data_IF_564533047817
#
_entry.id   IF_564533047817
#
_cell.length_a   1.000
_cell.length_b   1.000
_cell.length_c   1.000
_cell.angle_alpha   90.00
_cell.angle_beta   90.00
_cell.angle_gamma   90.00
#
_symmetry.space_group_name_H-M   'P 1'
#
loop_
_entity.id
_entity.type
_entity.pdbx_description
1 polymer ?
#
# COMPACT_ATOMS: atom_id res chain seq x y z
N UNK A 1 25.29 -14.29 -8.65
CA UNK A 1 27.16 -14.42 -8.94
C UNK A 1 26.98 -15.79 -9.91
N UNK A 2 25.76 -16.70 -10.26
CA UNK A 2 25.81 -17.40 -11.20
C UNK A 2 25.55 -17.14 -12.67
N UNK A 3 25.57 -15.67 -13.22
CA UNK A 3 25.43 -15.13 -14.76
C UNK A 3 23.66 -15.21 -15.13
N UNK A 4 22.71 -15.71 -13.94
CA UNK A 4 21.33 -15.63 -13.94
C UNK A 4 20.73 -13.89 -13.56
N UNK A 5 20.00 -13.46 -14.53
CA UNK A 5 19.45 -12.29 -14.19
C UNK A 5 18.62 -12.41 -13.19
N UNK A 6 18.56 -11.75 -12.79
CA UNK A 6 17.46 -11.42 -11.23
C UNK A 6 16.33 -10.58 -11.81
N UNK A 7 15.14 -10.73 -11.91
CA UNK A 7 13.96 -9.87 -12.71
C UNK A 7 13.05 -9.24 -10.91
N UNK A 8 13.91 -7.60 -10.98
CA UNK A 8 13.88 -6.85 -9.55
C UNK A 8 15.06 -6.34 -9.54
N UNK A 9 14.81 -5.53 -8.42
CA UNK A 9 15.71 -4.44 -8.22
C UNK A 9 17.17 -4.93 -7.47
N UNK A 10 18.13 -4.31 -7.16
CA UNK A 10 19.81 -4.71 -6.99
C UNK A 10 19.33 -5.22 -5.46
N UNK A 11 20.09 -5.65 -5.10
CA UNK A 11 20.67 -6.46 -3.89
C UNK A 11 20.69 -4.89 -3.05
N UNK A 12 21.61 -3.79 -2.98
CA UNK A 12 21.81 -2.51 -2.59
C UNK A 12 20.87 -1.89 -2.36
N UNK A 13 19.79 -1.54 -3.36
CA UNK A 13 18.50 -1.29 -2.89
C UNK A 13 17.51 -1.88 -2.31
N UNK A 14 17.13 -3.23 -2.27
CA UNK A 14 16.30 -4.19 -1.35
C UNK A 14 17.08 -3.41 0.41
N UNK A 15 18.16 -3.67 0.19
CA UNK A 15 19.06 -3.54 1.86
C UNK A 15 18.90 -2.08 2.33
N UNK A 16 19.06 -1.40 1.45
CA UNK A 16 18.76 0.07 2.18
C UNK A 16 17.26 0.54 2.11
N UNK A 17 16.57 -0.31 1.37
CA UNK A 17 14.62 0.27 1.76
C UNK A 17 14.12 -0.86 2.76
N UNK A 18 15.08 -1.89 3.21
CA UNK A 18 14.56 -2.81 3.94
C UNK A 18 14.40 -2.32 5.54
N UNK A 19 15.46 -1.64 5.78
CA UNK A 19 15.73 -0.94 7.34
C UNK A 19 14.77 0.12 7.27
N UNK A 20 13.95 0.06 8.62
CA UNK A 20 12.92 1.73 8.57
C UNK A 20 13.97 2.56 9.24
N UNK A 21 15.48 2.50 9.77
CA UNK A 21 16.15 3.92 10.50
C UNK A 21 16.72 4.27 9.13
N UNK A 22 17.21 3.54 8.43
CA UNK A 22 18.02 3.40 7.26
C UNK A 22 17.55 4.13 6.19
N UNK A 23 16.15 3.47 6.00
CA UNK A 23 15.48 4.05 4.67
C UNK A 23 14.89 5.51 4.77
N UNK A 24 14.20 5.72 6.49
CA UNK A 24 14.30 7.14 6.62
C UNK A 24 15.15 8.20 6.34
N UNK A 25 16.20 7.69 7.18
CA UNK A 25 17.57 8.64 6.44
C UNK A 25 17.92 9.41 5.17
N UNK A 26 17.51 7.95 4.45
CA UNK A 26 17.97 7.92 2.61
C UNK A 26 16.54 8.61 2.02
N UNK A 27 15.35 8.66 2.72
CA UNK A 27 14.50 9.90 2.06
C UNK A 27 14.26 11.24 2.52
N UNK A 28 14.97 11.30 4.44
CA UNK A 28 15.09 12.91 4.63
C UNK A 28 16.92 13.23 3.25
N UNK A 29 17.68 12.91 3.06
CA UNK A 29 19.10 12.81 2.11
C UNK A 29 18.39 13.46 0.88
N UNK A 30 17.76 12.76 0.40
CA UNK A 30 17.00 12.38 -0.80
C UNK A 30 15.88 13.66 -1.00
N UNK A 31 15.73 14.53 0.18
CA UNK A 31 14.67 15.78 0.37
C UNK A 31 12.94 15.10 -0.09
N UNK A 32 12.81 13.91 0.59
CA UNK A 32 11.64 13.24 0.76
C UNK A 32 11.14 13.86 1.92
N UNK A 33 9.55 14.34 1.81
CA UNK A 33 9.27 14.36 3.22
C UNK A 33 8.73 13.48 4.15
N UNK A 34 9.75 13.14 4.78
CA UNK A 34 9.07 12.27 6.36
C UNK A 34 8.56 12.84 7.90
N UNK A 35 7.72 11.85 8.31
CA UNK A 35 6.85 12.27 9.48
C UNK A 35 7.95 13.54 10.35
N UNK A 36 7.58 14.40 10.87
CA UNK A 36 8.08 15.51 11.58
C UNK A 36 8.12 14.46 12.96
N UNK A 37 9.25 14.47 13.33
CA UNK A 37 9.81 13.89 14.84
C UNK A 37 11.19 13.91 15.52
N UNK A 38 11.39 13.38 16.54
CA UNK A 38 12.60 13.18 17.20
C UNK A 38 13.44 12.13 17.72
N UNK A 39 14.13 11.26 16.71
CA UNK A 39 14.44 10.41 16.61
C UNK A 39 15.82 9.82 17.74
N UNK A 40 16.51 10.53 18.82
CA UNK A 40 17.34 10.59 19.32
C UNK A 40 16.91 10.25 20.92
N UNK A 41 17.66 9.67 21.86
CA UNK A 41 17.05 9.32 23.12
C UNK A 41 16.11 10.19 24.00
N UNK A 42 15.11 10.22 24.36
CA UNK A 42 14.53 11.47 25.18
C UNK A 42 15.38 10.46 27.06
N UNK A 43 15.12 11.60 27.38
CA UNK A 43 15.65 11.71 28.96
C UNK A 43 14.71 11.56 29.73
N UNK A 44 13.65 11.84 29.47
CA UNK A 44 12.50 11.44 30.70
C UNK A 44 11.32 12.48 29.74
N UNK A 45 9.94 12.66 30.73
CA UNK A 45 8.82 12.85 30.34
C UNK A 45 8.89 14.53 30.12
N UNK A 46 9.36 15.63 31.13
CA UNK A 46 9.75 16.94 30.92
C UNK A 46 10.42 17.39 29.37
N UNK A 47 11.98 16.41 29.32
CA UNK A 47 12.29 16.63 27.25
C UNK A 47 10.83 16.08 26.57
N UNK A 48 9.85 15.23 27.12
CA UNK A 48 9.37 14.63 25.68
C UNK A 48 8.45 15.39 25.27
N UNK A 49 7.56 16.42 26.58
CA UNK A 49 6.52 17.80 26.29
C UNK A 49 7.20 18.84 25.56
N UNK A 50 8.49 18.95 26.03
CA UNK A 50 9.21 19.90 24.99
C UNK A 50 9.55 20.06 23.73
N UNK A 51 9.72 18.43 23.23
CA UNK A 51 9.93 18.13 21.87
C UNK A 51 8.44 17.83 21.40
N UNK A 52 7.52 17.60 21.78
CA UNK A 52 6.33 17.20 21.34
C UNK A 52 5.46 18.98 21.06
N UNK A 53 5.75 20.06 21.63
CA UNK A 53 5.36 20.68 21.18
C UNK A 53 6.21 21.93 20.21
N UNK A 54 7.22 21.26 19.98
CA UNK A 54 8.38 21.42 19.01
C UNK A 54 7.81 20.99 17.44
N UNK A 55 7.20 19.58 17.48
CA UNK A 55 6.50 19.24 16.66
C UNK A 55 5.05 19.56 16.20
N UNK A 56 4.85 19.84 17.16
CA UNK A 56 3.09 20.19 17.34
C UNK A 56 2.07 19.52 17.48
N UNK A 57 1.03 19.33 18.31
CA UNK A 57 0.26 18.15 18.65
C UNK A 57 -0.75 18.28 17.76
N UNK A 58 -1.62 16.82 17.06
CA UNK A 58 -1.27 15.83 18.25
C UNK A 58 0.35 15.09 18.09
N UNK A 59 0.73 14.14 18.84
CA UNK A 59 2.03 13.58 18.43
C UNK A 59 1.95 12.06 18.91
N UNK A 60 2.37 11.13 18.63
CA UNK A 60 2.43 9.85 18.76
C UNK A 60 4.23 9.45 19.52
N UNK A 61 4.01 9.37 20.42
CA UNK A 61 5.30 8.38 21.58
C UNK A 61 5.12 6.79 21.19
N UNK A 62 6.06 6.64 20.82
CA UNK A 62 6.62 5.14 20.50
C UNK A 62 7.61 4.81 21.01
N UNK A 63 7.47 3.43 21.35
CA UNK A 63 8.80 2.43 21.61
C UNK A 63 9.33 2.22 20.90
N UNK A 64 11.07 2.23 20.72
CA UNK A 64 11.99 2.14 19.80
C UNK A 64 11.82 0.21 19.35
N UNK A 65 11.67 -0.50 19.87
CA UNK A 65 11.37 -1.92 20.10
C UNK A 65 10.01 -2.04 20.14
N UNK A 66 8.86 -1.37 19.94
CA UNK A 66 7.53 -1.54 20.01
C UNK A 66 7.29 -2.17 18.73
N UNK A 67 6.10 -3.18 18.95
CA UNK A 67 5.46 -3.83 18.23
C UNK A 67 3.99 -4.30 18.00
N UNK A 68 3.40 -4.24 17.31
CA UNK A 68 1.60 -5.54 17.43
C UNK A 68 0.97 -4.14 18.32
N UNK A 69 1.32 -2.99 18.46
CA UNK A 69 0.02 -1.79 19.46
C UNK A 69 0.88 -1.69 20.66
N UNK A 70 1.87 -2.14 20.82
CA UNK A 70 2.36 -2.21 22.22
C UNK A 70 3.24 -0.81 22.13
N UNK A 71 3.05 -0.20 23.47
CA UNK A 71 4.26 0.41 23.39
C UNK A 71 3.70 2.28 22.10
N UNK A 72 2.91 2.20 22.32
CA UNK A 72 2.40 3.40 21.69
C UNK A 72 1.11 3.95 22.19
N UNK A 73 1.25 5.80 22.70
CA UNK A 73 0.65 6.38 22.66
C UNK A 73 0.44 7.67 21.57
N UNK A 74 -0.69 8.26 21.76
CA UNK A 74 -1.43 9.39 21.60
C UNK A 74 -1.27 10.52 22.44
N UNK A 75 -0.78 11.71 22.25
CA UNK A 75 -0.83 12.96 22.94
C UNK A 75 -1.31 14.24 22.21
N UNK A 76 -2.73 14.66 22.84
CA UNK A 76 -2.73 16.05 22.74
C UNK A 76 -2.60 17.40 22.82
N UNK A 77 -2.34 17.13 24.10
CA UNK A 77 -1.27 18.18 24.94
C UNK A 77 -0.44 17.56 25.71
N UNK A 78 0.15 18.55 26.55
CA UNK A 78 1.39 18.28 27.48
C UNK A 78 1.00 17.64 28.82
N UNK A 79 0.18 17.37 29.32
CA UNK A 79 -0.17 16.61 30.29
C UNK A 79 -0.51 15.04 29.48
N UNK A 80 -0.72 14.86 28.49
CA UNK A 80 -0.99 13.51 27.83
C UNK A 80 0.17 13.19 27.05
N UNK A 81 1.37 14.41 26.85
CA UNK A 81 2.73 13.58 26.53
C UNK A 81 3.70 13.47 27.73
N UNK A 82 3.54 13.98 28.94
CA UNK A 82 3.96 13.75 29.87
C UNK A 82 3.42 11.73 30.10
N UNK A 83 2.30 12.05 30.41
CA UNK A 83 2.10 10.69 31.42
C UNK A 83 2.26 9.97 30.61
N UNK A 84 1.70 9.90 28.83
CA UNK A 84 2.25 8.87 27.97
C UNK A 84 3.41 8.71 27.92
N UNK A 85 4.65 9.21 27.76
CA UNK A 85 5.97 8.81 27.81
C UNK A 85 6.25 8.71 28.71
N UNK A 86 5.76 8.37 30.45
CA UNK A 86 6.20 7.61 31.23
C UNK A 86 5.75 6.00 31.09
N UNK A 87 4.17 6.36 31.17
CA UNK A 87 3.78 4.90 30.77
C UNK A 87 4.30 4.18 29.55
N UNK A 88 4.42 4.90 27.84
CA UNK A 88 5.03 4.21 27.09
C UNK A 88 6.15 3.34 27.67
N UNK A 89 7.17 4.25 28.67
CA UNK A 89 8.58 3.74 28.47
C UNK A 89 8.51 2.54 29.66
N UNK A 90 7.33 2.30 30.28
CA UNK A 90 7.64 1.40 31.76
C UNK A 90 6.80 -0.05 30.74
N UNK A 91 6.04 -0.05 29.84
CA UNK A 91 5.58 -1.25 28.84
C UNK A 91 6.50 -1.30 28.50
N UNK A 92 7.72 -0.57 27.53
CA UNK A 92 8.86 -1.17 26.71
C UNK A 92 9.31 -1.57 27.81
N UNK A 93 10.03 -1.13 28.64
CA UNK A 93 10.77 -1.91 29.54
C UNK A 93 10.95 -3.28 30.47
N UNK A 94 9.49 -3.50 30.10
CA UNK A 94 8.45 -4.77 30.71
C UNK A 94 8.36 -5.69 29.58
N UNK A 95 8.07 -5.20 28.09
CA UNK A 95 7.70 -5.77 27.22
C UNK A 95 8.82 -6.07 26.39
N UNK A 96 10.18 -5.58 26.33
CA UNK A 96 10.89 -5.01 25.29
C UNK A 96 12.44 -5.58 26.51
N UNK A 97 12.43 -4.76 26.80
CA UNK A 97 13.69 -4.63 27.53
C UNK A 97 14.46 -3.65 27.09
N UNK A 98 14.27 -3.24 26.22
CA UNK A 98 14.48 -1.79 25.52
C UNK A 98 13.59 -0.27 25.90
N UNK A 99 13.63 0.53 26.61
CA UNK A 99 13.04 1.68 27.41
C UNK A 99 12.91 3.09 26.27
N UNK A 100 13.52 2.77 25.29
CA UNK A 100 13.91 4.34 24.19
C UNK A 100 12.53 4.41 23.77
N UNK A 101 12.12 5.96 23.87
CA UNK A 101 11.08 6.23 23.19
C UNK A 101 11.74 7.42 22.31
N UNK A 102 10.67 7.36 21.29
CA UNK A 102 10.65 8.45 20.29
C UNK A 102 9.49 8.95 19.85
N UNK A 103 9.35 9.96 19.53
CA UNK A 103 8.02 10.86 19.38
C UNK A 103 8.41 11.83 17.62
N UNK A 104 7.29 11.37 17.05
CA UNK A 104 7.02 11.77 15.75
C UNK A 104 5.22 12.73 16.02
N UNK A 105 4.93 13.44 14.46
CA UNK A 105 3.87 14.02 14.44
C UNK A 105 2.90 12.80 13.85
N UNK A 106 1.93 12.92 14.83
CA UNK A 106 0.68 12.10 14.88
C UNK A 106 -0.64 12.56 13.47
N UNK A 107 -0.47 11.80 12.60
CA UNK A 107 -1.61 12.40 11.32
C UNK A 107 -3.04 11.76 11.81
N UNK A 108 -3.71 12.93 11.52
CA UNK A 108 -5.10 12.67 12.18
C UNK A 108 -5.76 12.12 10.83
N UNK A 109 -6.73 11.01 11.33
CA UNK A 109 -7.43 10.55 9.56
C UNK A 109 -6.35 10.11 8.73
N UNK A 110 -5.41 9.36 8.56
CA UNK A 110 -4.68 8.82 7.61
C UNK A 110 -5.40 8.68 6.53
N UNK A 111 -4.35 9.05 5.34
CA UNK A 111 -4.99 7.93 3.42
C UNK A 111 -3.26 7.52 3.69
N UNK A 112 -3.67 5.95 3.52
CA UNK A 112 -2.51 5.41 2.75
C UNK A 112 -2.84 5.38 1.27
N UNK A 113 -1.67 6.43 0.74
CA UNK A 113 -1.51 6.58 -0.82
C UNK A 113 -0.06 6.21 -0.70
N UNK A 114 -0.09 5.01 -2.42
CA UNK A 114 1.45 4.64 -2.48
C UNK A 114 1.74 4.94 -4.13
N UNK A 115 2.68 5.31 -4.05
CA UNK A 115 3.13 5.63 -5.80
C UNK A 115 4.01 4.41 -6.56
N UNK A 116 3.41 4.27 -7.38
CA UNK A 116 3.97 3.10 -8.39
C UNK A 116 5.48 3.67 -8.90
N UNK A 117 6.42 3.22 -8.82
CA UNK A 117 7.72 3.69 -9.77
C UNK A 117 8.09 2.75 -10.75
N UNK A 118 8.86 2.60 -11.38
CA UNK A 118 9.39 1.94 -12.83
C UNK A 118 11.29 2.36 -12.97
N UNK A 119 12.38 1.74 -12.70
CA UNK A 119 13.34 2.06 -13.35
C UNK A 119 13.77 1.39 -14.21
N UNK A 120 14.98 1.54 -14.36
CA UNK A 120 15.50 0.82 -15.93
C UNK A 120 16.97 0.98 -15.38
N UNK A 121 18.09 0.18 -15.48
CA UNK A 121 19.68 -0.17 -15.27
C UNK A 121 19.70 1.19 -15.82
N UNK A 122 19.34 2.17 -17.06
CA UNK A 122 20.08 3.00 -17.76
C UNK A 122 19.99 4.25 -16.92
N UNK A 123 19.05 4.50 -15.68
CA UNK A 123 18.51 5.90 -14.38
C UNK A 123 17.85 6.17 -15.19
N UNK A 124 17.15 5.55 -15.83
CA UNK A 124 15.62 6.34 -15.94
C UNK A 124 14.95 6.20 -15.06
N UNK A 125 14.07 6.59 -14.09
CA UNK A 125 12.68 6.45 -13.49
C UNK A 125 11.77 7.19 -13.70
N UNK A 126 10.70 6.56 -13.60
CA UNK A 126 9.29 7.37 -14.03
C UNK A 126 8.13 6.91 -12.81
N UNK A 127 7.28 7.63 -12.57
CA UNK A 127 6.10 7.10 -11.34
C UNK A 127 4.75 6.90 -12.56
N UNK A 128 3.75 6.06 -11.69
CA UNK A 128 2.92 5.52 -12.50
C UNK A 128 1.95 5.87 -11.84
N UNK A 129 1.37 6.86 -11.39
CA UNK A 129 0.15 7.76 -10.52
C UNK A 129 0.45 6.86 -9.21
N UNK A 130 -0.92 7.16 -8.79
CA UNK A 130 -0.79 6.47 -7.23
C UNK A 130 -2.06 5.42 -7.33
N UNK A 131 -1.79 4.91 -6.07
CA UNK A 131 -3.17 3.92 -5.36
C UNK A 131 -3.63 4.45 -4.41
N UNK A 132 -5.00 4.48 -4.04
CA UNK A 132 -5.51 4.43 -2.61
C UNK A 132 -5.55 3.31 -2.45
N UNK A 133 -5.12 3.25 -0.91
CA UNK A 133 -4.90 1.96 -0.38
C UNK A 133 -5.60 1.98 1.26
N UNK A 134 -6.30 2.90 1.58
CA UNK A 134 -6.76 3.26 2.60
C UNK A 134 -7.45 2.21 3.36
N UNK A 135 -8.74 1.58 2.55
CA UNK A 135 -9.64 0.63 3.04
C UNK A 135 -9.21 -0.67 3.74
N UNK A 136 -8.48 -0.85 4.84
CA UNK A 136 -7.52 -1.96 5.36
C UNK A 136 -8.56 -2.69 6.71
N UNK A 137 -8.39 -3.92 7.00
CA UNK A 137 -8.46 -5.05 8.15
C UNK A 137 -7.13 -5.66 8.71
N UNK A 138 -6.86 -4.46 10.23
CA UNK A 138 -5.91 -5.19 10.86
C UNK A 138 -4.38 -5.35 10.08
N UNK A 139 -4.81 -4.05 9.49
CA UNK A 139 -2.97 -2.99 8.26
C UNK A 139 -2.82 -4.07 7.12
N UNK A 140 -3.93 -5.21 6.84
CA UNK A 140 -3.94 -5.41 5.69
C UNK A 140 -5.05 -5.12 4.66
N UNK A 141 -4.79 -4.88 3.14
CA UNK A 141 -5.74 -3.87 2.48
C UNK A 141 -6.60 -4.64 1.70
N UNK A 142 -7.64 -4.60 1.44
CA UNK A 142 -8.81 -5.25 1.27
C UNK A 142 -9.53 -4.60 -0.02
N UNK A 143 -9.68 -3.35 -0.01
CA UNK A 143 -9.83 -2.67 -1.44
C UNK A 143 -8.75 -1.46 -1.53
N UNK A 144 -8.69 -1.29 -3.23
CA UNK A 144 -7.40 -0.66 -3.51
C UNK A 144 -8.28 -0.05 -4.74
N UNK A 145 -7.83 1.37 -5.10
CA UNK A 145 -8.43 2.36 -6.46
C UNK A 145 -7.47 3.12 -6.81
N UNK A 146 -7.17 2.87 -7.97
CA UNK A 146 -6.84 4.15 -8.96
C UNK A 146 -7.38 4.69 -9.89
N UNK A 147 -7.50 5.98 -9.88
CA UNK A 147 -6.83 7.35 -8.68
C UNK A 147 -7.01 7.33 -7.53
N UNK A 148 -5.97 7.93 -6.85
CA UNK A 148 -6.62 8.60 -5.22
C UNK A 148 -8.27 9.20 -5.82
N UNK A 149 -9.57 9.04 -4.93
CA UNK A 149 -10.55 10.07 -4.55
C UNK A 149 -10.13 11.45 -3.74
N UNK A 150 -8.95 11.33 -3.27
CA UNK A 150 -8.52 12.43 -1.64
C UNK A 150 -7.74 13.17 -2.26
N UNK A 151 -6.99 13.25 -3.09
CA UNK A 151 -5.53 13.71 -3.64
C UNK A 151 -5.52 14.70 -4.49
N UNK A 152 -5.65 16.01 -4.44
CA UNK A 152 -5.51 17.10 -5.85
C UNK A 152 -3.95 16.32 -6.80
N UNK A 153 -4.25 17.16 -7.78
CA UNK A 153 -3.36 16.77 -8.91
C UNK A 153 -2.03 17.48 -8.64
N UNK A 154 -1.90 18.07 -7.65
CA UNK A 154 -0.81 19.29 -7.13
C UNK A 154 0.09 17.94 -6.73
N UNK A 155 -0.94 17.84 -5.27
CA UNK A 155 -0.23 16.49 -4.18
C UNK A 155 -0.10 15.08 -4.98
N UNK A 156 -0.27 14.90 -5.86
CA UNK A 156 0.11 13.19 -6.70
C UNK A 156 1.52 13.90 -6.96
N UNK A 157 1.26 14.95 -7.50
CA UNK A 157 2.72 15.59 -8.64
C UNK A 157 3.69 15.69 -7.79
N UNK A 158 3.43 16.47 -6.46
CA UNK A 158 4.77 16.29 -5.14
C UNK A 158 5.05 15.05 -4.81
N UNK A 159 4.31 14.06 -4.59
CA UNK A 159 4.25 12.88 -4.15
C UNK A 159 4.98 12.16 -5.31
N UNK A 160 5.15 11.50 -6.57
CA UNK A 160 5.37 11.24 -7.55
C UNK A 160 6.38 11.85 -7.48
N UNK A 161 7.08 12.90 -8.02
CA UNK A 161 8.37 13.47 -8.09
C UNK A 161 9.04 13.04 -6.74
N UNK A 162 8.52 13.01 -5.83
CA UNK A 162 9.37 12.53 -4.29
C UNK A 162 9.81 11.12 -4.29
N UNK A 163 8.86 10.37 -4.77
CA UNK A 163 8.98 8.59 -5.23
C UNK A 163 10.01 8.55 -5.93
N UNK A 164 10.51 9.19 -7.30
CA UNK A 164 10.98 9.53 -8.18
C UNK A 164 12.67 9.39 -7.44
N UNK A 165 12.71 10.79 -6.87
CA UNK A 165 13.82 11.27 -6.15
C UNK A 165 14.54 9.86 -5.37
N UNK A 166 13.25 9.65 -4.51
CA UNK A 166 13.84 8.52 -3.41
C UNK A 166 14.32 7.43 -4.30
N UNK A 167 13.82 6.58 -5.42
CA UNK A 167 13.77 5.61 -6.29
C UNK A 167 15.75 5.90 -6.70
N UNK A 168 15.76 6.99 -7.43
CA UNK A 168 17.06 7.63 -7.91
C UNK A 168 18.37 7.12 -6.97
N UNK A 169 17.95 7.67 -6.08
CA UNK A 169 18.72 8.07 -4.53
C UNK A 169 19.46 6.37 -4.37
N UNK A 170 18.82 6.02 -4.61
CA UNK A 170 19.05 4.15 -3.96
C UNK A 170 18.96 3.55 -5.62
N UNK A 171 19.22 3.96 -7.00
CA UNK A 171 19.69 3.37 -7.96
C UNK A 171 18.55 2.30 -8.22
N UNK A 172 17.46 2.94 -7.85
CA UNK A 172 16.24 1.70 -7.85
C UNK A 172 15.75 1.07 -9.61
N UNK A 173 15.66 0.05 -10.05
CA UNK A 173 15.61 -0.71 -10.97
C UNK A 173 14.26 -1.88 -10.86
N UNK A 174 13.39 -2.20 -11.98
CA UNK A 174 12.07 -2.52 -11.92
C UNK A 174 11.00 -2.01 -11.52
N UNK A 175 9.95 -2.79 -10.85
CA UNK A 175 8.80 -1.83 -10.31
C UNK A 175 9.14 -1.85 -8.98
N UNK A 176 8.85 -0.80 -8.34
CA UNK A 176 8.71 -0.80 -6.29
C UNK A 176 7.58 0.24 -6.28
N UNK A 177 7.34 0.18 -5.08
CA UNK A 177 5.81 1.46 -4.81
C UNK A 177 6.77 1.96 -3.37
N UNK A 178 6.43 3.46 -3.31
CA UNK A 178 6.91 4.32 -2.58
C UNK A 178 5.52 4.61 -1.35
N UNK A 179 5.62 4.25 -0.52
CA UNK A 179 4.14 4.62 0.42
C UNK A 179 3.82 5.74 1.46
N UNK A 180 2.89 6.37 1.12
CA UNK A 180 2.80 7.45 2.12
C UNK A 180 1.57 7.74 2.87
N UNK A 181 1.87 8.12 4.21
CA UNK A 181 0.13 8.66 4.77
C UNK A 181 0.06 10.20 4.49
N UNK A 182 -0.89 10.45 4.44
CA UNK A 182 -1.44 11.67 3.42
C UNK A 182 -2.68 12.16 4.88
N UNK A 183 -2.30 13.17 5.15
CA UNK A 183 -3.00 13.58 6.74
C UNK A 183 -4.16 14.89 5.69
N UNK A 184 -5.32 15.21 6.27
CA UNK A 184 -6.95 15.70 5.72
C UNK A 184 -6.16 17.34 4.89
N UNK A 185 -5.05 17.91 5.14
CA UNK A 185 -4.72 18.88 4.83
C UNK A 185 -3.55 18.83 3.91
N UNK A 186 -3.47 17.63 2.50
CA UNK A 186 -2.70 17.11 1.79
C UNK A 186 -1.37 16.73 2.53
N UNK A 187 -1.10 17.17 3.28
CA UNK A 187 0.42 17.17 3.86
C UNK A 187 1.01 15.53 3.49
N UNK A 188 1.57 15.29 3.32
CA UNK A 188 2.02 13.93 3.25
C UNK A 188 3.55 13.55 3.21
N UNK A 189 4.11 12.22 4.14
CA UNK A 189 4.86 11.45 4.72
C UNK A 189 5.40 10.31 4.01
N UNK A 190 6.52 10.26 4.09
CA UNK A 190 7.22 8.52 3.72
C UNK A 190 7.02 7.68 5.15
N UNK A 191 6.17 6.46 4.33
CA UNK A 191 6.43 5.15 5.65
C UNK A 191 7.14 4.54 4.80
N UNK A 192 7.81 3.63 3.92
CA UNK A 192 8.38 3.11 3.48
C UNK A 192 8.31 2.54 1.97
N UNK A 193 9.55 2.32 1.54
CA UNK A 193 9.43 1.62 -0.29
C UNK A 193 9.39 0.03 0.05
N UNK A 194 8.46 -0.52 -0.72
CA UNK A 194 8.22 -1.43 -0.99
C UNK A 194 8.99 -2.08 -2.36
N UNK A 195 10.46 -2.58 -2.32
CA UNK A 195 11.36 -3.15 -3.43
C UNK A 195 10.92 -4.56 -4.01
N UNK A 196 9.64 -4.51 -4.49
CA UNK A 196 9.08 -5.54 -5.35
C UNK A 196 7.02 -5.19 -6.01
N UNK A 197 6.64 -5.67 -6.95
CA UNK A 197 5.80 -5.40 -7.40
C UNK A 197 4.66 -6.17 -6.08
N UNK A 198 3.83 -4.96 -6.13
CA UNK A 198 2.68 -5.23 -5.27
C UNK A 198 1.38 -6.08 -5.60
N UNK A 199 0.56 -6.51 -4.50
CA UNK A 199 -0.93 -7.42 -4.94
C UNK A 199 -1.48 -6.09 -5.73
N UNK A 200 -1.45 -5.19 -5.41
CA UNK A 200 -2.49 -4.08 -5.79
C UNK A 200 -1.89 -3.84 -7.42
N UNK A 201 -0.64 -4.23 -8.10
CA UNK A 201 -0.64 -3.73 -9.15
C UNK A 201 -1.60 -3.18 -10.57
N UNK A 202 -2.70 -3.87 -10.21
CA UNK A 202 -3.41 -4.39 -11.80
C UNK A 202 -4.08 -2.90 -11.72
N UNK A 203 -4.40 -2.07 -10.54
CA UNK A 203 -5.54 -0.89 -11.07
C UNK A 203 -4.63 0.03 -11.28
N UNK A 204 -3.34 0.26 -11.18
CA UNK A 204 -1.84 0.94 -11.87
C UNK A 204 -1.97 0.52 -13.60
N UNK A 205 -2.14 -0.84 -14.02
CA UNK A 205 -2.17 -1.48 -15.21
C UNK A 205 -3.38 -0.68 -15.48
N UNK A 206 -4.29 -0.95 -15.00
CA UNK A 206 -5.90 -0.56 -15.83
C UNK A 206 -5.70 0.97 -16.06
N UNK A 207 -5.65 1.73 -15.52
CA UNK A 207 -5.55 3.41 -15.56
C UNK A 207 -4.25 3.90 -16.57
N UNK A 208 -3.05 3.03 -16.67
CA UNK A 208 -1.99 3.46 -17.57
C UNK A 208 -2.09 2.51 -18.80
N UNK A 209 -2.25 1.80 -18.75
CA UNK A 209 -2.31 0.63 -19.94
C UNK A 209 -1.52 0.47 -20.14
N UNK A 210 -0.22 -0.35 -19.22
CA UNK A 210 1.18 -0.87 -19.50
C UNK A 210 0.98 -2.50 -18.92
N UNK A 211 1.88 -2.56 -19.03
CA UNK A 211 1.97 -4.34 -18.10
C UNK A 211 3.04 -4.28 -17.58
N UNK A 212 3.06 -4.02 -16.09
CA UNK A 212 3.83 -4.00 -15.05
C UNK A 212 5.38 -5.48 -15.24
N UNK A 213 4.54 -6.46 -15.53
CA UNK A 213 5.60 -7.91 -15.50
C UNK A 213 6.16 -7.98 -16.69
N UNK A 214 5.89 -7.20 -17.94
CA UNK A 214 6.31 -7.46 -19.18
C UNK A 214 7.58 -6.43 -18.99
N UNK A 215 7.27 -5.20 -18.49
CA UNK A 215 8.22 -4.21 -18.14
C UNK A 215 9.74 -4.64 -16.97
N UNK A 216 9.34 -5.25 -16.41
CA UNK A 216 9.99 -5.89 -15.60
C UNK A 216 10.39 -6.69 -16.43
N UNK A 217 10.38 -7.59 -17.10
CA UNK A 217 11.35 -8.31 -17.10
C UNK A 217 12.00 -7.83 -18.35
N UNK A 218 11.60 -6.83 -19.05
CA UNK A 218 12.43 -5.70 -20.40
C UNK A 218 13.26 -5.27 -19.45
N UNK A 219 13.45 -4.94 -18.59
CA UNK A 219 14.00 -4.36 -17.42
C UNK A 219 15.58 -4.80 -17.45
N UNK A 220 14.88 -5.92 -16.64
CA UNK A 220 15.94 -7.86 -16.14
C UNK A 220 17.10 -7.71 -17.63
N UNK A 221 16.30 -7.52 -18.60
CA UNK A 221 16.89 -8.26 -19.71
C UNK A 221 18.18 -7.04 -20.45
N UNK A 222 18.14 -5.89 -19.48
CA UNK A 222 18.85 -4.79 -19.89
C UNK A 222 18.12 -3.25 -20.99
N UNK A 223 16.78 -3.80 -21.31
CA UNK A 223 16.38 -2.47 -21.81
C UNK A 223 16.15 -1.32 -21.48
N UNK A 224 15.92 -0.23 -21.81
CA UNK A 224 15.66 1.53 -21.40
C UNK A 224 14.45 1.19 -21.54
N UNK A 225 13.56 2.08 -20.26
CA UNK A 225 11.99 2.19 -20.47
C UNK A 225 11.56 2.67 -22.04
N UNK A 226 10.03 2.35 -22.27
CA UNK A 226 9.70 2.60 -23.45
C UNK A 226 9.22 3.65 -23.46
N UNK A 227 9.21 4.24 -22.68
CA UNK A 227 8.28 5.37 -22.13
C UNK A 227 9.17 7.10 -21.42
N UNK A 228 8.90 7.83 -21.42
CA UNK A 228 9.15 8.88 -20.38
C UNK A 228 7.94 9.29 -19.66
N UNK A 229 8.10 10.09 -18.61
CA UNK A 229 7.13 10.63 -17.37
C UNK A 229 6.08 11.19 -18.11
N UNK A 230 6.26 12.21 -19.32
CA UNK A 230 5.07 12.88 -20.11
C UNK A 230 4.13 11.70 -20.87
N UNK A 231 4.42 10.77 -21.05
CA UNK A 231 3.99 9.47 -21.96
C UNK A 231 2.93 8.42 -20.63
N UNK A 232 3.00 8.90 -19.79
CA UNK A 232 2.04 8.23 -18.57
C UNK A 232 0.91 8.48 -18.90
N UNK A 233 -0.16 7.69 -18.90
CA UNK A 233 -1.56 8.28 -18.92
C UNK A 233 -2.26 7.77 -17.32
N UNK A 234 -3.14 8.59 -17.44
CA UNK A 234 -4.06 8.44 -16.16
C UNK A 234 -5.56 8.51 -16.56
N UNK A 235 -5.87 7.11 -17.34
CA UNK A 235 -7.35 7.10 -17.87
C UNK A 235 -8.21 5.99 -17.06
N UNK A 236 -9.36 6.71 -16.97
CA UNK A 236 -10.49 6.39 -16.19
C UNK A 236 -10.44 5.95 -14.82
N UNK A 237 -11.16 4.63 -14.42
CA UNK A 237 -10.91 4.58 -12.86
C UNK A 237 -10.55 2.85 -12.34
N UNK A 238 -9.65 2.29 -12.03
CA UNK A 238 -9.74 1.04 -11.39
C UNK A 238 -10.18 0.81 -10.29
N UNK A 239 -10.80 -0.23 -10.08
CA UNK A 239 -10.49 -0.66 -8.08
C UNK A 239 -10.66 -2.01 -8.36
N UNK A 240 -9.89 -2.74 -7.13
CA UNK A 240 -9.25 -3.73 -6.86
C UNK A 240 -10.32 -4.45 -6.04
N UNK A 241 -10.68 -5.48 -5.71
CA UNK A 241 -10.94 -5.86 -4.09
C UNK A 241 -10.39 -7.46 -4.03
N UNK A 242 -9.55 -7.82 -3.11
CA UNK A 242 -9.23 -9.23 -2.98
C UNK A 242 -10.28 -9.83 -2.10
N UNK A 243 -10.53 -10.89 -2.63
CA UNK A 243 -11.00 -12.28 -2.26
C UNK A 243 -10.30 -13.08 -1.52
N UNK A 244 -10.78 -13.12 -0.32
CA UNK A 244 -10.22 -13.69 1.06
C UNK A 244 -11.17 -15.21 1.29
N UNK A 245 -10.71 -16.02 1.44
CA UNK A 245 -11.27 -17.56 1.48
C UNK A 245 -11.44 -17.17 3.42
N UNK A 246 -12.31 -16.13 4.00
CA UNK A 246 -12.23 -15.73 5.05
C UNK A 246 -13.74 -15.35 5.25
N UNK A 247 -14.30 -15.92 6.59
CA UNK A 247 -15.78 -15.96 6.96
C UNK A 247 -16.17 -14.50 7.77
N UNK A 248 -16.85 -13.01 7.13
CA UNK A 248 -16.67 -11.89 7.72
C UNK A 248 -17.78 -12.26 8.96
N UNK A 249 -18.47 -12.88 9.27
CA UNK A 249 -19.74 -13.01 10.28
C UNK A 249 -18.88 -14.21 11.60
N UNK A 250 -18.09 -14.29 11.09
CA UNK A 250 -17.18 -15.13 12.41
C UNK A 250 -15.55 -14.38 12.44
N UNK A 251 -15.76 -13.02 12.23
CA UNK A 251 -14.39 -12.42 12.76
C UNK A 251 -13.68 -12.28 12.00
N UNK A 252 -14.03 -12.95 10.52
CA UNK A 252 -13.23 -13.15 9.11
C UNK A 252 -12.25 -14.28 9.62
N UNK A 253 -12.57 -15.46 10.66
CA UNK A 253 -11.73 -16.37 11.01
C UNK A 253 -11.59 -16.89 9.30
N UNK A 254 -10.04 -17.54 8.96
CA UNK A 254 -9.84 -18.41 7.37
C UNK A 254 -11.10 -19.67 7.92
N UNK A 255 -11.13 -19.75 6.29
CA UNK A 255 -11.72 -20.69 5.70
C UNK A 255 -10.79 -21.63 4.97
N UNK A 256 -11.09 -22.98 4.90
CA UNK A 256 -10.03 -23.52 4.42
C UNK A 256 -10.87 -24.92 3.70
N UNK A 257 -10.97 -25.59 2.98
CA UNK A 257 -11.78 -26.79 2.59
C UNK A 257 -11.83 -26.73 0.73
N UNK A 258 -12.23 -27.96 0.80
CA UNK A 258 -12.56 -27.76 -0.87
C UNK A 258 -13.35 -26.99 -2.08
N UNK A 259 -13.05 -26.02 -2.58
CA UNK A 259 -13.29 -25.28 -3.70
C UNK A 259 -15.02 -25.92 -4.70
N UNK A 260 -15.95 -26.07 -4.01
CA UNK A 260 -16.98 -27.03 -4.69
C UNK A 260 -17.54 -26.63 -5.31
N UNK A 261 -17.36 -25.46 -6.17
CA UNK A 261 -17.93 -24.44 -7.08
C UNK A 261 -17.43 -22.87 -7.10
N UNK A 262 -16.39 -23.01 -7.97
CA UNK A 262 -15.48 -21.76 -8.28
C UNK A 262 -15.98 -20.87 -9.77
N UNK A 263 -16.30 -20.09 -9.80
CA UNK A 263 -17.00 -19.73 -10.80
C UNK A 263 -16.53 -17.92 -11.37
N UNK A 264 -15.43 -17.37 -11.01
CA UNK A 264 -15.29 -16.04 -11.15
C UNK A 264 -16.52 -15.37 -12.43
N UNK A 265 -16.68 -14.04 -12.15
CA UNK A 265 -17.70 -13.44 -13.10
C UNK A 265 -16.71 -13.48 -14.80
N UNK A 266 -17.08 -13.19 -15.75
CA UNK A 266 -16.89 -13.21 -17.36
C UNK A 266 -15.83 -12.28 -17.38
N UNK A 267 -14.63 -12.24 -17.69
CA UNK A 267 -13.29 -11.19 -18.00
C UNK A 267 -13.93 -10.64 -19.10
N UNK A 268 -13.59 -9.38 -19.21
CA UNK A 268 -13.75 -8.29 -20.67
C UNK A 268 -12.63 -7.44 -20.92
N UNK A 269 -11.63 -7.31 -19.96
CA UNK A 269 -10.57 -6.36 -20.38
C UNK A 269 -9.22 -7.01 -21.30
N UNK A 270 -9.29 -8.35 -21.45
CA UNK A 270 -8.11 -9.38 -22.31
C UNK A 270 -8.39 -9.81 -23.69
N UNK A 271 -9.73 -9.52 -24.10
CA UNK A 271 -10.82 -10.15 -25.08
C UNK A 271 -10.14 -9.59 -26.48
N UNK A 272 -8.73 -10.47 -27.19
CA UNK A 272 -8.49 -9.97 -28.50
C UNK A 272 -8.11 -8.06 -28.64
N UNK A 273 -7.45 -8.14 -30.07
CA UNK A 273 -6.47 -7.32 -31.02
C UNK A 273 -7.27 -5.86 -30.48
N UNK A 274 -8.50 -5.51 -29.93
CA UNK A 274 -9.18 -4.28 -29.62
C UNK A 274 -9.26 -4.75 -27.99
N UNK A 275 -8.37 -4.39 -27.35
CA UNK A 275 -8.47 -4.72 -25.79
C UNK A 275 -9.71 -3.35 -25.40
N UNK A 276 -10.88 -4.33 -24.77
CA UNK A 276 -11.81 -3.64 -24.03
C UNK A 276 -10.71 -3.13 -22.80
N UNK A 277 -10.63 -1.85 -23.60
CA UNK A 277 -10.21 -0.81 -22.31
C UNK A 277 -10.86 -0.81 -20.57
N UNK A 278 -11.65 -0.99 -20.75
CA UNK A 278 -13.03 -0.78 -19.66
C UNK A 278 -13.74 -2.19 -19.13
N UNK A 279 -13.51 -3.11 -18.49
CA UNK A 279 -13.97 -4.01 -17.87
C UNK A 279 -13.78 -4.66 -16.76
N UNK A 280 -14.02 -6.61 -16.87
CA UNK A 280 -13.21 -7.14 -15.74
C UNK A 280 -12.32 -7.71 -15.92
N UNK A 281 -11.54 -8.31 -14.85
CA UNK A 281 -10.25 -8.97 -14.65
C UNK A 281 -9.95 -9.83 -13.44
N UNK A 282 -9.75 -10.65 -13.47
CA UNK A 282 -9.67 -12.10 -12.07
C UNK A 282 -8.71 -12.35 -12.20
N UNK A 283 -7.59 -12.28 -11.44
CA UNK A 283 -6.28 -13.06 -11.05
C UNK A 283 -6.67 -13.73 -9.83
N UNK A 284 -6.43 -15.10 -10.39
CA UNK A 284 -6.35 -16.33 -9.45
C UNK A 284 -5.43 -17.20 -9.27
N UNK A 285 -4.85 -17.71 -8.29
CA UNK A 285 -4.57 -19.10 -8.64
C UNK A 285 -5.16 -20.54 -7.95
N UNK A 286 -6.16 -20.18 -7.63
CA UNK A 286 -7.36 -21.45 -7.36
C UNK A 286 -8.38 -22.15 -8.55
N UNK A 287 -8.73 -23.09 -8.47
CA UNK A 287 -9.84 -23.82 -9.61
C UNK A 287 -10.74 -24.05 -8.91
N UNK A 288 -11.51 -24.41 -9.52
CA UNK A 288 -12.85 -25.46 -8.84
C UNK A 288 -12.30 -27.04 -8.77
N UNK A 289 -12.91 -27.02 -7.47
CA UNK A 289 -12.52 -29.01 -7.28
C UNK A 289 -11.04 -28.99 -6.60
N UNK A 290 -9.95 -27.10 -6.35
CA UNK A 290 -9.27 -27.42 -5.72
C UNK A 290 -9.47 -27.51 -3.82
N UNK A 291 -8.47 -27.40 -3.13
CA UNK A 291 -8.32 -27.01 -1.64
C UNK A 291 -7.87 -26.11 -1.47
N UNK A 292 -8.13 -25.20 -0.39
CA UNK A 292 -7.90 -24.18 0.47
C UNK A 292 -6.98 -24.66 1.25
N UNK A 293 -5.88 -24.77 1.60
CA UNK A 293 -5.20 -25.31 2.94
C UNK A 293 -4.86 -24.42 3.66
N UNK A 294 -4.35 -24.68 5.01
CA UNK A 294 -4.45 -24.03 6.16
C UNK A 294 -3.18 -23.22 6.06
N UNK A 295 -1.84 -23.33 5.38
CA UNK A 295 -0.64 -23.03 5.44
C UNK A 295 -0.40 -21.88 4.79
N UNK A 296 -1.09 -21.19 4.01
CA UNK A 296 -0.57 -19.89 3.60
C UNK A 296 -1.81 -19.14 3.64
N UNK A 297 -1.69 -17.88 2.73
CA UNK A 297 -2.85 -16.54 2.76
C UNK A 297 -3.86 -17.31 2.53
N UNK A 298 -5.15 -16.80 3.20
CA UNK A 298 -6.58 -16.38 2.60
C UNK A 298 -6.76 -16.26 1.44
N UNK A 299 -6.04 -14.78 0.64
CA UNK A 299 -6.32 -14.78 -0.91
C UNK A 299 -6.24 -15.56 -1.73
N UNK A 300 -7.57 -15.86 -2.28
CA UNK A 300 -7.62 -16.21 -3.26
C UNK A 300 -7.78 -16.25 -4.52
N UNK A 301 -8.13 -14.69 -5.42
CA UNK A 301 -8.36 -14.15 -5.96
C UNK A 301 -8.15 -12.41 -5.96
N UNK A 302 -8.05 -11.89 -6.99
CA UNK A 302 -8.21 -11.00 -7.13
C UNK A 302 -9.23 -10.28 -8.06
N UNK A 303 -10.62 -9.54 -7.67
CA UNK A 303 -11.00 -8.94 -8.65
C UNK A 303 -10.66 -7.71 -9.08
N UNK A 304 -10.58 -7.46 -10.30
CA UNK A 304 -10.10 -6.10 -10.80
C UNK A 304 -11.01 -5.63 -11.83
N UNK A 305 -11.60 -4.37 -11.74
CA UNK A 305 -12.84 -3.55 -12.59
C UNK A 305 -11.76 -2.33 -13.18
N UNK A 306 -12.38 -1.80 -13.83
CA UNK A 306 -11.94 -0.54 -14.79
C UNK A 306 -12.85 0.27 -15.54
N UNK A 307 -12.89 1.44 -15.12
CA UNK A 307 -14.78 2.03 -15.16
C UNK A 307 -14.26 3.15 -16.02
N UNK A 308 -15.06 4.26 -16.69
CA UNK A 308 -14.75 5.01 -17.35
C UNK A 308 -14.49 6.53 -16.24
N UNK A 309 -14.94 6.22 -15.27
CA UNK A 309 -14.74 6.49 -13.61
C UNK A 309 -15.27 6.41 -12.88
N UNK A 310 -15.26 7.13 -11.84
CA UNK A 310 -15.12 6.04 -10.09
C UNK A 310 -16.29 5.22 -9.79
N UNK A 311 -17.62 5.98 -10.54
CA UNK A 311 -18.73 5.84 -9.96
C UNK A 311 -19.29 4.45 -11.09
N UNK A 312 -18.61 4.51 -12.28
CA UNK A 312 -19.00 3.33 -13.19
C UNK A 312 -18.00 2.24 -12.45
N UNK A 313 -16.86 2.34 -12.19
CA UNK A 313 -16.30 1.39 -11.26
C UNK A 313 -16.87 1.09 -10.26
N UNK A 314 -17.37 1.35 -9.39
CA UNK A 314 -17.83 0.77 -8.35
C UNK A 314 -19.14 -0.14 -8.61
N UNK A 315 -19.87 0.96 -9.86
CA UNK A 315 -20.84 -0.02 -10.10
C UNK A 315 -20.92 -1.46 -11.29
N UNK A 316 -19.18 -1.27 -11.73
CA UNK A 316 -19.11 -2.71 -12.41
C UNK A 316 -18.62 -3.88 -11.41
N UNK A 317 -17.77 -3.01 -10.13
CA UNK A 317 -17.45 -3.96 -9.33
C UNK A 317 -18.64 -4.61 -8.51
N UNK A 318 -19.37 -3.67 -7.87
CA UNK A 318 -20.43 -4.43 -7.35
C UNK A 318 -21.21 -5.47 -8.55
N UNK A 319 -21.65 -5.19 -9.35
CA UNK A 319 -21.87 -6.23 -10.37
C UNK A 319 -21.08 -7.42 -10.68
N UNK A 320 -19.85 -7.32 -10.82
CA UNK A 320 -18.78 -8.29 -10.99
C UNK A 320 -18.79 -9.22 -9.48
N UNK A 321 -18.64 -8.70 -8.65
CA UNK A 321 -18.91 -9.32 -7.24
C UNK A 321 -20.17 -10.02 -7.00
N UNK A 322 -21.16 -9.70 -7.37
CA UNK A 322 -22.41 -10.40 -7.39
C UNK A 322 -22.45 -11.82 -8.21
N UNK A 323 -21.56 -11.90 -9.28
CA UNK A 323 -21.47 -12.52 -10.58
C UNK A 323 -20.23 -13.89 -9.84
N UNK A 324 -19.57 -13.57 -9.34
CA UNK A 324 -18.87 -14.66 -8.45
C UNK A 324 -19.62 -15.45 -7.27
N UNK A 325 -19.32 -16.49 -8.24
CA UNK A 325 -19.61 -18.28 -6.97
C UNK A 325 -18.57 -18.29 -6.27
N UNK A 326 -18.64 -18.92 -5.56
CA UNK A 326 -17.64 -19.68 -4.72
C UNK A 326 -18.71 -20.66 -3.38
N UNK A 327 -18.67 -21.96 -3.49
CA UNK A 327 -19.32 -22.94 -2.84
C UNK A 327 -18.43 -24.11 -2.13
N UNK A 328 -18.74 -24.08 -0.71
CA UNK A 328 -17.54 -25.23 0.31
C UNK A 328 -16.85 -24.27 0.84
N UNK A 329 -16.41 -23.14 0.65
CA UNK A 329 -16.28 -22.70 1.79
C UNK A 329 -16.46 -21.35 2.27
N UNK A 330 -16.28 -20.41 3.14
CA UNK A 330 -17.09 -19.29 3.29
C UNK A 330 -15.60 -17.88 2.33
N UNK A 331 -15.96 -16.97 1.96
CA UNK A 331 -15.55 -15.60 1.42
C UNK A 331 -16.35 -14.37 2.00
N UNK A 332 -15.10 -13.20 1.59
CA UNK A 332 -15.20 -12.27 2.38
C UNK A 332 -15.76 -11.41 1.36
N UNK A 333 -16.20 -12.10 0.00
CA UNK A 333 -17.40 -11.01 -1.04
C UNK A 333 -18.63 -10.19 0.00
N UNK A 334 -19.53 -10.78 0.72
CA UNK A 334 -20.39 -10.06 1.79
C UNK A 334 -20.01 -8.77 2.17
N UNK A 335 -18.34 -8.79 2.56
CA UNK A 335 -17.86 -7.72 2.94
C UNK A 335 -17.42 -6.82 1.99
N UNK A 336 -17.05 -7.26 1.28
CA UNK A 336 -16.70 -6.34 -0.22
C UNK A 336 -17.52 -5.53 -0.75
N UNK A 337 -18.92 -6.09 -0.80
CA UNK A 337 -20.35 -5.69 -1.71
C UNK A 337 -20.79 -4.35 -0.83
N UNK A 338 -21.04 -5.09 0.70
CA UNK A 338 -21.35 -4.11 1.53
C UNK A 338 -20.15 -2.43 2.11
N UNK A 339 -19.17 -2.93 1.97
CA UNK A 339 -18.21 -1.54 1.58
C UNK A 339 -18.21 -0.95 0.63
N UNK A 340 -18.27 -1.65 -0.70
CA UNK A 340 -19.03 -0.73 -2.15
C UNK A 340 -20.15 0.08 -2.01
N UNK A 341 -21.28 -0.52 -0.86
CA UNK A 341 -22.99 0.37 -0.89
C UNK A 341 -22.23 1.40 0.35
N UNK A 342 -21.60 1.26 0.90
CA UNK A 342 -21.34 1.76 2.22
C UNK A 342 -21.34 3.68 1.46
N UNK A 343 -22.19 4.58 1.96
CA UNK A 343 -22.11 5.84 1.67
C UNK A 343 -20.94 6.55 1.83
N UNK A 344 -19.88 6.33 3.07
CA UNK A 344 -18.57 6.98 3.46
C UNK A 344 -17.40 6.38 2.52
N UNK A 345 -17.57 5.26 1.66
CA UNK A 345 -17.07 5.07 0.51
C UNK A 345 -17.24 5.30 -1.12
N UNK A 346 -18.87 5.61 -1.28
CA UNK A 346 -19.63 6.09 -2.53
C UNK A 346 -19.20 7.63 -2.82
N UNK A 347 -19.23 8.46 -1.08
CA UNK A 347 -19.19 9.80 -1.58
C UNK A 347 -18.17 10.59 -2.10
#
# INVERSE_FOLDING_TARGET
>A
DEGIAFIGPKAFSIAAMGDKIASKKLALEAKVNTIPGYNDAIAGPEQAVEIAKGIGYPVMIKASAGGGGKGLRVAFNDKEAFEGFASCQNEARNSFGDDRIFIEKFVQEPRHIEIQVLGDSHGNVIYLNERECSIQRRHQKVIEEAPSPFISDATRKAMGEQAVQLAKAVKYQSAGTVEFVVGKDQDFYFLEMNTRLQVEHPVTECITGLDLVELMIRVAAGEALPLTQADVKRDGWAIECRINAEDPFRNFLPSTGRLVRFQPPEESMFQSDTAKKFGVRVDTGVYEGGEIPMYYDSMIAKLIVHGTDRNDAITKMRAALNGFVIRGISSNIPFQAALLAHPKFVS
#
